data_IF_322084454901
#
_entry.id   IF_322084454901
#
_cell.length_a   1.000
_cell.length_b   1.000
_cell.length_c   1.000
_cell.angle_alpha   90.00
_cell.angle_beta   90.00
_cell.angle_gamma   90.00
#
_symmetry.space_group_name_H-M   'P 1'
#
loop_
_entity.id
_entity.type
_entity.pdbx_description
1 polymer ?
#
# COMPACT_ATOMS: atom_id res chain seq x y z
N UNK A 1 -15.49 -17.52 -0.43
CA UNK A 1 -14.13 -17.98 -1.39
C UNK A 1 -13.95 -16.93 -2.00
N UNK A 2 -12.87 -15.62 -1.86
CA UNK A 2 -12.33 -14.65 -2.82
C UNK A 2 -11.88 -15.15 -4.21
N UNK A 3 -12.34 -14.39 -5.18
CA UNK A 3 -12.25 -15.09 -6.59
C UNK A 3 -10.38 -15.41 -7.40
N UNK A 4 -9.76 -16.07 -6.57
CA UNK A 4 -8.76 -16.93 -6.78
C UNK A 4 -8.93 -17.36 -7.86
N UNK A 5 -8.54 -17.68 -9.33
CA UNK A 5 -8.85 -18.09 -10.50
C UNK A 5 -9.17 -19.79 -9.74
N UNK A 6 -10.28 -20.73 -10.16
CA UNK A 6 -10.20 -22.24 -10.03
C UNK A 6 -9.21 -22.90 -10.92
N UNK A 7 -8.09 -22.84 -10.36
CA UNK A 7 -7.15 -24.19 -10.85
C UNK A 7 -7.04 -24.54 -9.70
N UNK A 8 -7.11 -25.79 -8.99
CA UNK A 8 -6.93 -26.78 -7.78
C UNK A 8 -5.38 -26.53 -7.71
N UNK A 9 -5.72 -25.57 -6.62
CA UNK A 9 -4.16 -26.26 -5.46
C UNK A 9 -4.89 -25.79 -4.44
N UNK A 10 -5.21 -26.77 -3.85
CA UNK A 10 -6.15 -27.14 -2.17
C UNK A 10 -5.17 -26.20 -0.82
N UNK A 11 -4.75 -24.43 -1.24
CA UNK A 11 -3.75 -23.92 -0.65
C UNK A 11 -4.44 -22.60 -0.57
N UNK A 12 -5.66 -21.74 0.06
CA UNK A 12 -5.74 -20.47 0.34
C UNK A 12 -4.23 -20.28 0.78
N UNK A 13 -3.96 -19.40 -0.11
CA UNK A 13 -2.85 -18.93 0.00
C UNK A 13 -2.92 -17.50 -0.28
N UNK A 14 -2.42 -16.34 -0.10
CA UNK A 14 -2.69 -15.05 -0.65
C UNK A 14 -1.15 -14.38 -0.05
N UNK A 15 -0.85 -13.46 -1.13
CA UNK A 15 0.52 -12.38 -0.31
C UNK A 15 -0.06 -10.87 -0.73
N UNK A 16 0.11 -10.05 0.06
CA UNK A 16 -0.93 -8.98 0.33
C UNK A 16 -0.59 -7.85 -1.07
N UNK A 17 0.88 -8.20 -1.65
CA UNK A 17 1.06 -7.57 -3.07
C UNK A 17 0.08 -7.66 -3.98
N UNK A 18 -0.83 -8.88 -4.02
CA UNK A 18 -2.11 -8.92 -5.05
C UNK A 18 -3.08 -8.03 -4.76
N UNK A 19 -3.25 -7.49 -3.98
CA UNK A 19 -4.35 -6.86 -3.48
C UNK A 19 -3.67 -5.38 -4.26
N UNK A 20 -2.82 -4.80 -4.22
CA UNK A 20 -2.37 -3.60 -4.74
C UNK A 20 -1.95 -3.34 -6.66
N UNK A 21 -1.70 -4.64 -6.52
CA UNK A 21 -1.79 -5.02 -8.47
C UNK A 21 -3.33 -5.16 -8.82
N UNK A 22 -4.40 -6.03 -8.44
CA UNK A 22 -5.49 -6.27 -8.75
C UNK A 22 -6.72 -5.27 -8.88
N UNK A 23 -6.09 -4.89 -7.57
CA UNK A 23 -7.62 -4.15 -6.82
C UNK A 23 -8.20 -3.04 -7.17
N UNK A 24 -7.16 -2.01 -7.54
CA UNK A 24 -7.12 -0.92 -8.35
C UNK A 24 -7.54 -0.90 -9.91
N UNK A 25 -7.22 -1.91 -10.42
CA UNK A 25 -7.69 -2.51 -11.54
C UNK A 25 -9.14 -2.67 -11.40
N UNK A 26 -9.59 -3.72 -10.95
CA UNK A 26 -10.88 -4.02 -10.89
C UNK A 26 -11.47 -2.93 -10.25
N UNK A 27 -11.53 -2.03 -9.64
CA UNK A 27 -12.36 -1.30 -9.10
C UNK A 27 -12.71 0.13 -10.08
N UNK A 28 -11.37 0.74 -11.33
CA UNK A 28 -11.58 1.08 -11.93
C UNK A 28 -12.20 0.94 -13.59
N UNK A 29 -11.88 -0.64 -13.60
CA UNK A 29 -12.49 -1.34 -14.86
C UNK A 29 -14.12 -1.49 -14.56
N UNK A 30 -14.20 -1.76 -13.16
CA UNK A 30 -15.85 -1.61 -13.00
C UNK A 30 -16.62 -0.43 -13.05
N UNK A 31 -16.29 0.43 -12.79
CA UNK A 31 -16.64 1.82 -12.35
C UNK A 31 -16.28 2.20 -14.83
N UNK A 32 -15.60 1.97 -15.42
CA UNK A 32 -15.29 2.60 -16.69
C UNK A 32 -16.73 1.84 -17.27
N UNK A 33 -17.10 0.30 -17.06
CA UNK A 33 -18.06 -0.44 -17.66
C UNK A 33 -19.05 -0.75 -17.00
N UNK A 34 -19.74 -0.40 -15.78
CA UNK A 34 -20.81 -0.75 -15.61
C UNK A 34 -20.57 -2.07 -14.88
N UNK A 35 -19.51 -2.93 -14.34
CA UNK A 35 -19.22 -4.62 -14.17
C UNK A 35 -19.55 -4.33 -12.77
N UNK A 36 -20.25 -4.63 -11.88
CA UNK A 36 -20.82 -4.93 -10.42
C UNK A 36 -20.11 -6.07 -10.06
N UNK A 37 -19.12 -7.18 -11.61
CA UNK A 37 -18.97 -8.34 -10.37
C UNK A 37 -17.80 -7.72 -10.28
N UNK A 38 -17.05 -7.11 -11.33
CA UNK A 38 -15.50 -6.60 -10.19
C UNK A 38 -15.67 -5.78 -9.91
N UNK A 39 -16.11 -5.37 -9.44
CA UNK A 39 -16.79 -4.11 -7.97
C UNK A 39 -16.94 -5.41 -6.96
N UNK A 40 -17.41 -6.24 -7.12
CA UNK A 40 -17.78 -7.22 -6.08
C UNK A 40 -16.72 -8.11 -5.86
N UNK A 41 -15.87 -8.50 -6.42
CA UNK A 41 -14.76 -9.01 -6.42
C UNK A 41 -13.51 -8.45 -5.68
N UNK A 42 -13.40 -6.88 -6.32
CA UNK A 42 -12.45 -6.21 -5.56
C UNK A 42 -12.47 -6.28 -4.13
N UNK A 43 -14.05 -5.25 -3.96
CA UNK A 43 -14.60 -5.57 -2.35
C UNK A 43 -14.22 -6.85 -1.62
N UNK A 44 -14.67 -7.89 -2.05
CA UNK A 44 -14.58 -9.13 -1.27
C UNK A 44 -12.95 -9.34 -1.08
N UNK A 45 -12.12 -9.00 -1.71
CA UNK A 45 -10.76 -9.23 -1.55
C UNK A 45 -10.45 -8.60 -1.17
N UNK A 46 -10.28 -7.18 -0.67
CA UNK A 46 -10.44 -6.47 0.53
C UNK A 46 -10.62 -6.87 1.87
N UNK A 47 -12.04 -6.83 1.96
CA UNK A 47 -12.45 -7.53 3.21
C UNK A 47 -12.06 -8.72 3.70
N UNK A 48 -11.97 -9.63 2.31
CA UNK A 48 -11.11 -10.88 3.37
C UNK A 48 -9.81 -10.26 3.76
N UNK A 49 -9.22 -9.61 3.57
CA UNK A 49 -7.73 -9.65 4.72
C UNK A 49 -8.08 -8.05 5.33
N UNK A 50 -8.91 -7.36 5.53
CA UNK A 50 -9.42 -6.65 6.72
C UNK A 50 -9.80 -7.76 7.64
N UNK A 51 -10.59 -8.95 7.71
CA UNK A 51 -10.93 -10.24 8.05
C UNK A 51 -9.81 -10.88 8.58
N UNK A 52 -8.91 -11.14 8.10
CA UNK A 52 -7.85 -12.62 8.22
C UNK A 52 -6.72 -11.88 8.25
N UNK A 53 -6.26 -11.00 7.24
CA UNK A 53 -4.93 -10.18 7.08
C UNK A 53 -4.81 -9.36 7.92
N UNK A 54 -5.35 -8.48 8.45
CA UNK A 54 -4.44 -7.42 9.44
C UNK A 54 -4.08 -8.35 11.01
N UNK A 55 -3.08 -7.58 11.60
CA UNK A 55 -2.69 -7.63 13.17
C UNK A 55 -3.99 -6.81 13.90
N UNK A 56 -4.37 -6.90 15.16
CA UNK A 56 -4.55 -5.95 16.07
C UNK A 56 -4.31 -4.42 16.19
N UNK A 57 -3.33 -3.58 15.38
CA UNK A 57 -2.26 -3.04 15.27
C UNK A 57 -3.04 -2.20 13.61
N UNK A 58 -3.76 -3.04 12.87
CA UNK A 58 -4.08 -2.76 11.58
C UNK A 58 -3.24 -2.84 10.69
N UNK A 59 -2.08 -3.44 10.85
CA UNK A 59 -0.68 -3.72 9.93
C UNK A 59 -0.94 -5.11 9.21
N UNK A 60 -1.18 -5.07 7.74
CA UNK A 60 -1.34 -6.20 7.27
C UNK A 60 -0.01 -7.20 6.69
N UNK A 61 -0.57 -8.50 7.46
CA UNK A 61 0.54 -9.34 7.23
C UNK A 61 1.35 -9.65 5.61
N UNK A 62 2.34 -10.25 5.57
CA UNK A 62 2.95 -10.42 4.37
C UNK A 62 1.99 -11.65 3.46
N UNK A 63 1.73 -12.40 4.17
CA UNK A 63 0.68 -13.87 3.61
C UNK A 63 -0.69 -13.87 4.78
N UNK A 64 -1.69 -14.07 3.21
CA UNK A 64 -2.92 -14.93 5.00
C UNK A 64 -3.05 -16.68 3.67
N UNK A 65 -2.96 -17.49 5.26
CA UNK A 65 -3.20 -19.23 4.34
C UNK A 65 -4.17 -19.24 5.22
N UNK A 66 -5.54 -20.15 4.90
CA UNK A 66 -6.72 -20.72 5.72
C UNK A 66 -7.28 -19.56 6.57
N UNK A 67 -7.20 -18.41 6.31
CA UNK A 67 -7.76 -17.32 6.99
C UNK A 67 -6.87 -17.27 8.20
N UNK A 68 -5.22 -17.27 8.33
CA UNK A 68 -4.46 -17.01 9.35
C UNK A 68 -3.55 -15.94 9.06
N UNK A 69 -3.43 -14.93 8.82
CA UNK A 69 -2.63 -13.40 9.21
C UNK A 69 -0.93 -14.72 9.46
N UNK A 70 -0.16 -14.91 7.91
CA UNK A 70 1.33 -15.07 8.60
C UNK A 70 2.60 -14.09 7.88
N UNK A 71 3.56 -14.49 8.44
CA UNK A 71 5.13 -13.91 8.75
C UNK A 71 5.02 -12.26 8.91
N UNK A 72 5.91 -11.66 8.07
CA UNK A 72 6.04 -9.96 8.70
C UNK A 72 4.84 -8.95 8.75
N UNK A 73 4.83 -8.47 9.55
CA UNK A 73 3.66 -7.21 9.17
C UNK A 73 4.49 -6.12 9.46
N UNK A 74 5.06 -5.85 9.78
CA UNK A 74 6.26 -4.70 10.01
C UNK A 74 6.86 -4.32 8.15
N UNK A 75 6.58 -5.02 7.36
CA UNK A 75 7.00 -5.26 5.71
C UNK A 75 6.22 -4.07 5.28
N UNK A 76 7.16 -2.44 5.15
CA UNK A 76 6.95 -1.31 4.87
C UNK A 76 6.30 -1.10 3.34
N UNK A 77 7.29 -1.94 2.58
CA UNK A 77 6.11 -2.37 1.00
C UNK A 77 4.70 -3.16 0.76
N UNK A 78 5.00 -4.28 1.69
CA UNK A 78 3.36 -5.03 1.66
C UNK A 78 2.41 -3.93 2.61
N UNK A 79 2.49 -2.86 3.61
CA UNK A 79 1.35 -2.23 4.04
C UNK A 79 1.31 -1.09 2.35
N UNK A 80 2.33 -0.86 1.49
CA UNK A 80 2.10 -0.03 0.71
C UNK A 80 1.07 -1.01 -0.44
N UNK A 81 1.58 -1.89 -0.58
CA UNK A 81 0.13 -2.48 -1.44
C UNK A 81 -1.16 -2.70 -0.66
N UNK A 82 -1.26 -3.20 0.57
CA UNK A 82 -2.23 -3.06 1.05
C UNK A 82 -3.05 -1.68 0.93
N UNK A 83 -2.36 -0.25 1.25
CA UNK A 83 -2.70 0.97 0.98
C UNK A 83 -3.26 1.24 -0.56
N UNK A 84 -2.39 0.61 -1.69
CA UNK A 84 -3.34 0.75 -2.67
C UNK A 84 -4.61 0.40 -3.25
N UNK A 85 -4.75 -0.66 -2.35
CA UNK A 85 -5.98 -1.12 -2.53
C UNK A 85 -7.38 -0.45 -1.94
N UNK A 86 -6.70 -0.14 -0.63
CA UNK A 86 -8.00 0.75 0.15
C UNK A 86 -8.04 1.61 -0.10
N UNK A 87 -7.20 3.03 -1.04
CA UNK A 87 -7.53 4.07 -1.08
C UNK A 87 -8.08 3.89 -2.33
N UNK A 88 -8.93 2.82 -3.18
CA UNK A 88 -10.11 2.64 -4.02
C UNK A 88 -11.27 3.09 -3.29
N UNK A 89 -11.36 2.68 -1.97
CA UNK A 89 -12.97 2.52 -1.55
C UNK A 89 -13.07 3.44 -0.36
N UNK A 90 -11.89 4.08 0.09
CA UNK A 90 -11.92 4.80 1.44
C UNK A 90 -13.13 6.10 1.34
N UNK A 91 -13.28 6.98 -0.11
CA UNK A 91 -13.68 8.05 -0.62
C UNK A 91 -15.89 7.58 -0.78
N UNK A 92 -15.99 5.97 -1.05
CA UNK A 92 -17.19 5.69 -1.31
C UNK A 92 -17.60 5.47 0.18
N UNK A 93 -16.95 4.62 1.50
CA UNK A 93 -17.70 4.07 1.94
C UNK A 93 -16.60 4.22 3.66
N UNK A 94 -17.12 4.58 4.58
CA UNK A 94 -16.85 5.04 6.06
C UNK A 94 -16.12 3.98 6.69
N UNK A 95 -16.90 2.63 6.22
CA UNK A 95 -16.28 1.73 6.94
C UNK A 95 -14.53 1.36 6.38
N UNK A 96 -14.27 1.50 4.99
CA UNK A 96 -12.76 1.64 4.66
C UNK A 96 -11.68 2.95 5.18
N UNK A 97 -12.43 4.22 5.40
CA UNK A 97 -11.52 5.51 6.11
C UNK A 97 -11.42 5.01 7.23
N UNK A 98 -12.43 4.48 8.12
CA UNK A 98 -12.21 3.97 9.84
C UNK A 98 -10.77 3.33 9.28
N UNK A 99 -10.34 2.09 8.97
CA UNK A 99 -9.33 0.90 8.79
C UNK A 99 -8.45 2.23 8.07
N UNK A 100 -8.49 2.88 7.68
CA UNK A 100 -7.28 3.93 7.07
C UNK A 100 -6.35 4.92 8.04
N UNK A 101 -7.52 5.47 9.15
CA UNK A 101 -7.19 6.32 9.51
C UNK A 101 -6.87 4.98 10.97
N UNK A 102 -6.98 3.92 11.41
CA UNK A 102 -6.11 3.07 12.28
C UNK A 102 -4.96 2.40 11.70
N UNK A 103 -4.98 2.17 10.43
CA UNK A 103 -3.61 2.10 9.54
C UNK A 103 -2.18 3.02 9.70
N UNK A 104 -2.94 4.19 9.70
CA UNK A 104 -2.39 5.62 9.72
C UNK A 104 -1.65 5.74 10.91
N UNK A 105 -2.68 6.31 11.83
CA UNK A 105 -2.22 6.04 13.37
C UNK A 105 -0.86 4.90 13.71
N UNK A 106 -1.14 3.95 13.42
CA UNK A 106 0.04 2.57 13.81
C UNK A 106 1.17 3.09 12.93
N UNK A 107 0.83 3.27 11.53
CA UNK A 107 1.99 3.85 10.85
C UNK A 107 3.11 5.31 11.33
N UNK A 108 2.13 6.19 11.53
CA UNK A 108 2.94 7.11 12.13
C UNK A 108 4.02 6.73 13.68
N UNK A 109 3.53 5.88 14.47
CA UNK A 109 3.93 5.38 15.94
C UNK A 109 5.63 4.77 15.39
N UNK A 110 5.29 4.52 13.98
CA UNK A 110 6.34 3.61 13.50
C UNK A 110 7.41 4.16 12.37
N UNK A 111 7.00 5.62 12.41
CA UNK A 111 7.84 6.60 11.65
C UNK A 111 9.11 6.86 11.99
N UNK A 112 10.33 6.33 10.73
CA UNK A 112 11.78 6.34 11.23
C UNK A 112 12.61 7.70 11.48
N UNK A 113 12.03 8.86 10.60
CA UNK A 113 11.71 10.08 10.85
C UNK A 113 11.46 11.33 9.27
N UNK A 114 11.14 12.50 9.99
CA UNK A 114 10.16 13.48 9.25
C UNK A 114 9.66 13.03 8.01
N UNK A 115 8.90 11.96 8.36
CA UNK A 115 7.44 11.29 7.78
C UNK A 115 8.44 10.00 6.90
N UNK A 116 9.01 9.95 6.82
CA UNK A 116 10.00 8.58 6.52
C UNK A 116 9.90 7.52 7.01
N UNK A 117 10.13 6.25 6.16
CA UNK A 117 9.46 4.94 6.77
C UNK A 117 10.45 3.74 6.39
N UNK A 118 10.96 2.26 6.94
CA UNK A 118 12.00 1.44 6.29
C UNK A 118 11.41 0.67 5.98
N UNK A 119 12.23 -0.02 5.14
CA UNK A 119 11.57 -1.17 4.42
C UNK A 119 11.17 -2.78 5.52
N UNK A 120 11.79 -2.50 6.86
CA UNK A 120 11.01 -2.80 8.06
C UNK A 120 10.69 -2.15 9.32
N UNK A 121 9.49 -1.45 9.20
CA UNK A 121 9.24 -0.40 10.13
C UNK A 121 9.62 -0.72 11.72
N UNK A 122 10.38 -0.20 12.54
CA UNK A 122 10.60 0.15 14.17
C UNK A 122 11.72 -0.56 13.93
N UNK A 123 12.43 -1.69 12.90
CA UNK A 123 13.35 -2.65 13.34
C UNK A 123 14.87 -1.64 11.82
N UNK A 124 14.13 -1.23 10.54
CA UNK A 124 15.45 -1.41 10.00
C UNK A 124 15.67 0.66 9.84
N UNK A 125 16.75 0.96 10.22
CA UNK A 125 17.44 2.51 9.84
C UNK A 125 17.19 3.60 8.60
N UNK A 126 17.53 2.68 7.71
CA UNK A 126 17.54 3.35 5.99
C UNK A 126 15.98 3.74 5.48
N UNK A 127 16.02 4.72 5.10
CA UNK A 127 14.57 5.06 4.43
C UNK A 127 13.95 4.01 3.06
N UNK A 128 13.00 3.78 3.03
CA UNK A 128 12.18 3.05 1.90
C UNK A 128 11.55 3.52 1.26
N UNK A 129 11.68 4.09 -0.21
CA UNK A 129 10.76 4.97 -0.75
C UNK A 129 9.55 4.74 -1.05
N UNK A 130 9.90 2.78 -1.32
CA UNK A 130 8.93 2.06 -1.41
C UNK A 130 7.45 1.51 0.03
N UNK A 131 8.15 2.04 1.03
CA UNK A 131 7.40 2.08 1.98
C UNK A 131 6.19 3.80 2.38
N UNK A 132 7.16 4.70 2.09
CA UNK A 132 7.33 6.19 2.59
C UNK A 132 6.37 6.41 1.78
N UNK A 133 6.56 6.62 0.12
CA UNK A 133 5.67 7.21 -0.76
C UNK A 133 4.06 6.69 -0.84
N UNK A 134 3.49 5.44 -0.63
CA UNK A 134 2.83 4.64 -0.56
C UNK A 134 1.65 5.53 0.93
N UNK A 135 2.46 5.74 1.74
CA UNK A 135 2.02 6.70 2.86
C UNK A 135 1.54 7.97 2.99
N UNK A 136 2.56 8.91 2.35
CA UNK A 136 2.20 9.86 1.67
C UNK A 136 0.86 9.77 1.07
N UNK A 137 0.76 8.86 0.03
CA UNK A 137 -0.32 8.90 -0.75
C UNK A 137 -1.48 8.81 0.27
N UNK A 138 -1.69 7.81 1.02
CA UNK A 138 -2.40 7.98 2.44
C UNK A 138 -3.10 8.99 3.14
N UNK A 139 -1.55 9.87 3.29
CA UNK A 139 -2.10 10.88 4.30
C UNK A 139 -2.58 11.81 3.19
N UNK A 140 -2.05 12.23 1.92
CA UNK A 140 -3.19 13.21 0.83
C UNK A 140 -4.65 12.66 0.26
N UNK A 141 -4.71 11.49 0.43
CA UNK A 141 -6.13 10.76 0.38
C UNK A 141 -7.62 11.54 1.80
N UNK A 142 -6.60 11.54 3.25
CA UNK A 142 -7.31 11.50 4.64
C UNK A 142 -7.12 12.80 4.95
N UNK A 143 -6.55 14.02 3.94
CA UNK A 143 -6.09 15.62 3.67
C UNK A 143 -5.26 15.50 5.30
N UNK A 144 -4.26 14.70 5.39
CA UNK A 144 -3.48 14.74 6.71
C UNK A 144 -2.09 16.14 5.92
N UNK A 145 -1.97 17.00 7.00
CA UNK A 145 -0.99 17.81 6.58
C UNK A 145 0.18 17.34 6.58
N UNK A 146 1.06 17.42 5.74
CA UNK A 146 2.44 17.16 5.33
C UNK A 146 3.09 17.82 4.36
N UNK A 147 4.28 18.49 4.37
CA UNK A 147 4.84 19.07 3.47
C UNK A 147 5.55 18.14 2.88
N UNK A 148 4.26 17.41 1.76
CA UNK A 148 5.30 16.01 0.71
C UNK A 148 6.13 16.65 -0.06
N UNK A 149 6.33 18.08 -0.68
CA UNK A 149 7.44 18.13 -1.67
C UNK A 149 8.87 17.54 -0.71
N UNK A 150 9.02 18.23 0.33
CA UNK A 150 10.38 18.39 1.44
C UNK A 150 10.50 16.72 1.59
N UNK A 151 9.42 16.04 1.88
CA UNK A 151 9.69 14.61 2.04
C UNK A 151 10.19 13.93 0.79
N UNK A 152 9.51 14.49 -0.65
CA UNK A 152 10.31 14.08 -2.18
C UNK A 152 11.82 14.29 -2.21
N UNK A 153 11.68 15.58 -1.62
CA UNK A 153 13.23 15.65 -2.23
C UNK A 153 14.37 15.05 -1.35
N UNK A 154 14.21 14.34 -0.40
CA UNK A 154 15.07 13.36 0.38
C UNK A 154 15.61 12.14 0.01
N UNK A 155 14.59 11.65 -1.07
CA UNK A 155 14.26 10.49 -1.90
C UNK A 155 14.62 10.50 -3.15
N UNK A 156 14.87 11.64 -4.02
CA UNK A 156 15.08 12.10 -5.18
C UNK A 156 16.50 12.54 -5.59
N UNK A 157 17.17 11.74 -6.62
CA UNK A 157 18.08 11.91 -7.13
C UNK A 157 18.19 13.15 -7.73
N UNK A 158 19.50 13.87 -8.20
CA UNK A 158 19.67 14.64 -9.10
C UNK A 158 18.97 14.37 -10.67
N UNK A 159 18.71 13.28 -10.79
CA UNK A 159 18.05 12.85 -12.37
C UNK A 159 16.74 12.93 -12.18
N UNK A 160 16.23 13.34 -11.35
CA UNK A 160 14.87 13.40 -10.81
C UNK A 160 13.96 11.66 -11.02
N UNK A 161 14.75 11.13 -10.05
CA UNK A 161 14.40 9.44 -10.30
C UNK A 161 14.64 9.42 -8.51
N UNK A 162 13.26 8.75 -7.94
CA UNK A 162 13.14 8.48 -6.66
C UNK A 162 13.96 7.02 -6.36
N UNK A 163 14.96 7.25 -5.88
CA UNK A 163 15.51 6.34 -5.03
C UNK A 163 15.38 5.86 -3.38
N UNK A 164 16.36 4.64 -3.40
CA UNK A 164 15.95 4.05 -1.68
C UNK A 164 14.75 3.21 -1.82
N UNK A 165 14.19 2.63 -2.69
CA UNK A 165 13.31 1.77 -3.31
C UNK A 165 14.02 0.37 -2.72
N UNK A 166 13.45 -0.02 -1.87
CA UNK A 166 13.90 -1.74 -1.50
C UNK A 166 13.28 -2.64 -2.77
N UNK A 167 13.97 -3.62 -3.68
CA UNK A 167 13.84 -4.47 -4.55
C UNK A 167 12.72 -5.50 -4.44
N UNK A 168 12.72 -6.27 -5.07
CA UNK A 168 11.86 -7.42 -5.26
C UNK A 168 11.85 -8.49 -3.76
N UNK A 169 10.99 -9.40 -3.61
CA UNK A 169 11.01 -10.21 -2.59
C UNK A 169 10.89 -11.57 -3.56
N UNK A 170 11.89 -12.42 -2.98
CA UNK A 170 11.74 -13.83 -3.94
C UNK A 170 11.41 -14.76 -2.64
N UNK A 171 10.34 -15.17 -3.14
CA UNK A 171 9.13 -16.24 -2.35
C UNK A 171 9.24 -16.35 -1.10
N UNK A 172 9.17 -16.73 -0.21
CA UNK A 172 9.05 -16.99 1.54
C UNK A 172 10.30 -16.15 2.00
N UNK A 173 10.03 -15.15 2.57
CA UNK A 173 10.74 -14.17 3.45
C UNK A 173 12.18 -13.88 2.63
N UNK A 174 12.49 -13.97 1.82
CA UNK A 174 13.66 -13.36 1.20
C UNK A 174 13.29 -12.03 0.38
N UNK A 175 13.52 -10.90 1.74
CA UNK A 175 13.53 -9.44 0.97
C UNK A 175 14.52 -8.84 0.62
N UNK A 176 14.70 -7.73 0.15
CA UNK A 176 15.83 -7.37 -0.80
C UNK A 176 16.61 -6.54 0.21
N UNK A 177 17.81 -7.07 -0.17
CA UNK A 177 18.83 -5.95 0.94
C UNK A 177 19.11 -4.83 -0.26
N UNK A 178 18.92 -5.50 -1.59
CA UNK A 178 19.30 -3.91 -2.27
C UNK A 178 18.18 -2.65 -2.31
N UNK A 179 18.89 -1.60 -2.78
CA UNK A 179 18.25 -0.28 -2.76
C UNK A 179 18.23 -0.01 -3.85
N UNK A 180 17.33 0.75 -4.67
CA UNK A 180 17.52 1.21 -6.00
C UNK A 180 16.57 2.63 -6.63
N UNK A 181 16.57 2.91 -7.56
CA UNK A 181 15.38 3.32 -8.27
C UNK A 181 14.50 2.55 -8.29
N UNK A 182 13.29 2.72 -8.79
CA UNK A 182 12.33 1.62 -9.00
C UNK A 182 10.73 2.78 -9.97
N UNK A 183 10.74 1.74 -11.24
CA UNK A 183 9.47 2.38 -12.30
C UNK A 183 8.29 2.83 -11.21
N UNK A 184 7.82 1.56 -10.49
CA UNK A 184 7.09 1.26 -9.82
C UNK A 184 6.42 2.65 -8.96
N UNK A 185 7.98 2.58 -8.00
CA UNK A 185 7.65 3.95 -7.29
C UNK A 185 7.53 5.27 -7.82
N UNK A 186 8.17 5.18 -8.86
CA UNK A 186 8.66 6.58 -9.67
C UNK A 186 6.80 7.33 -10.12
N UNK A 187 5.97 5.83 -10.85
CA UNK A 187 4.89 5.76 -11.08
C UNK A 187 4.13 6.33 -10.13
N UNK A 188 3.90 5.68 -8.93
CA UNK A 188 3.49 6.65 -7.57
C UNK A 188 3.34 7.97 -7.01
N UNK A 189 4.76 7.89 -7.01
CA UNK A 189 5.24 9.31 -6.96
C UNK A 189 4.20 10.32 -8.04
N UNK A 190 4.12 10.38 -9.19
CA UNK A 190 3.65 11.37 -10.03
C UNK A 190 1.92 11.22 -10.04
N UNK A 191 1.13 10.38 -9.52
CA UNK A 191 0.02 10.27 -8.56
C UNK A 191 -0.48 10.93 -7.64
N UNK A 192 1.16 10.93 -6.32
CA UNK A 192 1.10 11.40 -5.82
C UNK A 192 0.99 13.14 -5.71
N UNK A 193 1.77 13.40 -6.66
CA UNK A 193 2.35 14.81 -7.51
C UNK A 193 1.26 15.56 -7.90
N UNK A 194 0.21 14.74 -8.62
CA UNK A 194 -0.88 15.07 -9.28
C UNK A 194 -1.95 15.45 -7.92
N UNK A 195 -1.93 14.76 -7.29
CA UNK A 195 -2.94 14.74 -5.86
C UNK A 195 -2.49 16.82 -5.60
N UNK A 196 -1.35 16.71 -4.99
CA UNK A 196 -0.67 18.21 -4.24
C UNK A 196 -1.52 19.28 -5.26
N UNK A 197 -1.25 19.27 -6.88
CA UNK A 197 -1.07 20.15 -7.44
C UNK A 197 -2.84 20.23 -7.30
N UNK A 198 -3.15 19.27 -7.47
CA UNK A 198 -4.81 19.43 -7.66
C UNK A 198 -5.84 20.42 -6.08
N UNK A 199 -4.93 20.05 -5.09
CA UNK A 199 -5.37 20.43 -3.95
C UNK A 199 -5.29 21.91 -3.94
N UNK A 200 -3.41 22.63 -4.58
CA UNK A 200 -3.14 23.59 -4.39
C UNK A 200 -3.81 24.53 -5.45
N UNK A 201 -4.62 24.16 -6.34
CA UNK A 201 -5.02 24.61 -7.63
C UNK A 201 -6.61 25.04 -6.92
N UNK A 202 -7.17 24.89 -5.75
CA UNK A 202 -8.39 24.63 -4.97
C UNK A 202 -8.44 25.94 -4.09
N UNK A 203 -7.44 26.36 -3.54
CA UNK A 203 -7.04 26.80 -2.51
C UNK A 203 -7.33 28.19 -2.72
#
# INVERSE_FOLDING_TARGET
>A
MPYFANTKSEIDFYFVDQLGMYVPFLVRYAKEFDDKNAYAIAKKNLDYWIDYGLDKSGLPFYNVKNNIGLGINSWGRGCAWFILALIEFIQIDSYYLNIAYQLLKTLEKLELRNNTWAQFMGESFDIDSSATIPILLLKSYLDINVDILEVLKKMTDRGGQIIYCSGETCGMIRFSELFGPSDFIQGITLILLNRINSYNQKA
#
